data_IF_349911528394
#
_entry.id   IF_349911528394
#
_cell.length_a   1.000
_cell.length_b   1.000
_cell.length_c   1.000
_cell.angle_alpha   90.00
_cell.angle_beta   90.00
_cell.angle_gamma   90.00
#
_symmetry.space_group_name_H-M   'P 1'
#
loop_
_entity.id
_entity.type
_entity.pdbx_description
1 polymer ?
#
# COMPACT_ATOMS: atom_id res chain seq x y z
N UNK A 1 9.84 25.51 -74.25
CA UNK A 1 8.22 26.11 -73.04
C UNK A 1 8.54 24.46 -72.30
N UNK A 2 9.17 24.47 -70.74
CA UNK A 2 9.36 23.57 -69.91
C UNK A 2 8.98 23.55 -68.33
N UNK A 3 7.86 23.90 -68.12
CA UNK A 3 7.37 24.07 -66.61
C UNK A 3 7.99 22.93 -65.46
N UNK A 4 8.84 23.20 -65.11
CA UNK A 4 9.18 22.17 -64.18
C UNK A 4 8.36 23.03 -62.70
N UNK A 5 7.28 21.87 -62.38
CA UNK A 5 6.00 21.95 -61.37
C UNK A 5 7.06 21.67 -59.97
N UNK A 6 7.36 22.38 -59.00
CA UNK A 6 7.68 22.54 -57.54
C UNK A 6 6.77 21.96 -57.33
N UNK A 7 7.06 20.14 -56.50
CA UNK A 7 5.87 19.97 -55.56
C UNK A 7 6.69 20.41 -54.04
N UNK A 8 5.63 20.97 -53.31
CA UNK A 8 6.04 21.63 -52.08
C UNK A 8 5.79 20.04 -51.28
N UNK A 9 6.75 19.69 -50.64
CA UNK A 9 6.27 18.55 -49.66
C UNK A 9 6.21 19.14 -48.76
N UNK A 10 5.20 19.53 -47.97
CA UNK A 10 4.55 19.92 -46.40
C UNK A 10 4.62 18.60 -45.78
N UNK A 11 6.02 18.55 -44.90
CA UNK A 11 6.07 17.51 -44.06
C UNK A 11 5.79 18.65 -42.12
N UNK A 12 4.46 17.82 -42.26
CA UNK A 12 3.23 18.27 -41.39
C UNK A 12 4.15 17.81 -39.95
N UNK A 13 4.74 18.43 -39.66
CA UNK A 13 5.45 18.11 -37.49
C UNK A 13 4.05 17.66 -36.82
N UNK A 14 3.61 16.59 -36.60
CA UNK A 14 3.00 16.28 -35.73
C UNK A 14 3.64 15.96 -34.49
N UNK A 15 3.20 17.35 -33.17
CA UNK A 15 3.61 16.88 -32.04
C UNK A 15 3.72 15.47 -31.52
N UNK A 16 4.66 15.26 -31.05
CA UNK A 16 4.27 13.97 -30.17
C UNK A 16 3.50 14.11 -29.34
N UNK A 17 2.42 14.10 -28.47
CA UNK A 17 2.32 14.29 -27.77
C UNK A 17 2.07 13.06 -26.59
N UNK A 18 3.89 13.01 -26.21
CA UNK A 18 3.74 11.62 -25.12
C UNK A 18 2.95 12.26 -23.76
N UNK A 19 2.18 11.19 -23.70
CA UNK A 19 0.83 11.19 -22.72
C UNK A 19 2.15 10.26 -21.49
N UNK A 20 2.46 11.06 -20.40
CA UNK A 20 2.73 10.32 -18.85
C UNK A 20 1.74 9.30 -18.40
N UNK A 21 2.22 8.13 -18.42
CA UNK A 21 1.82 6.89 -17.88
C UNK A 21 0.96 7.68 -16.64
N UNK A 22 -0.32 6.85 -16.10
CA UNK A 22 -0.83 7.11 -15.17
C UNK A 22 -0.13 6.69 -13.81
N UNK A 23 0.32 7.96 -12.36
CA UNK A 23 0.71 6.84 -11.73
C UNK A 23 -0.67 6.32 -10.90
N UNK A 24 0.16 5.11 -10.07
CA UNK A 24 -1.02 4.08 -9.90
C UNK A 24 -0.02 3.85 -8.44
N UNK A 25 -0.95 3.67 -7.86
CA UNK A 25 -0.71 3.51 -5.60
C UNK A 25 -1.93 3.08 -5.41
N UNK A 26 -1.40 1.75 -4.23
CA UNK A 26 -2.79 0.69 -3.49
C UNK A 26 -1.77 1.07 -1.94
N UNK A 27 -2.99 0.26 -1.24
CA UNK A 27 -2.91 0.36 0.34
C UNK A 27 -2.88 -1.13 0.33
N UNK A 28 -2.65 -1.62 1.98
CA UNK A 28 -3.16 -2.59 2.60
C UNK A 28 -4.27 -2.76 2.84
N UNK A 29 -5.57 -3.75 2.78
CA UNK A 29 -6.80 -3.64 3.28
C UNK A 29 -7.26 -3.93 4.38
N UNK A 30 -6.96 -2.84 5.28
CA UNK A 30 -6.73 -2.70 6.49
C UNK A 30 -8.40 -2.15 6.84
N UNK A 31 -9.23 -1.89 6.20
CA UNK A 31 -10.24 -1.34 6.27
C UNK A 31 -11.41 -1.46 4.99
N UNK A 32 -12.71 -1.66 5.13
CA UNK A 32 -13.71 -1.77 4.32
C UNK A 32 -13.11 -1.09 3.00
N UNK A 33 -13.21 -1.38 1.72
CA UNK A 33 -13.02 -1.24 0.86
C UNK A 33 -13.62 0.04 0.16
N UNK A 34 -14.94 0.07 0.58
CA UNK A 34 -15.23 1.81 0.11
C UNK A 34 -14.55 2.90 0.75
N UNK A 35 -14.56 2.31 2.23
CA UNK A 35 -13.86 3.64 3.12
C UNK A 35 -12.72 4.13 2.45
N UNK A 36 -11.91 2.60 2.15
CA UNK A 36 -10.08 2.93 1.38
C UNK A 36 -10.28 3.63 -0.11
N UNK A 37 -11.63 3.55 -1.02
CA UNK A 37 -11.38 4.63 -2.15
C UNK A 37 -11.95 5.80 -1.27
N UNK A 38 -12.74 6.05 -0.61
CA UNK A 38 -12.95 7.46 -0.61
C UNK A 38 -11.50 7.69 0.35
N UNK A 39 -11.05 7.39 1.31
CA UNK A 39 -9.65 7.80 2.10
C UNK A 39 -8.74 8.53 0.88
N UNK A 40 -8.85 7.08 -0.17
CA UNK A 40 -7.61 7.63 -1.02
C UNK A 40 -7.48 8.21 -2.71
N UNK A 41 -9.06 7.93 -2.95
CA UNK A 41 -9.48 8.57 -3.64
C UNK A 41 -8.67 10.48 -3.52
N UNK A 42 -8.69 11.09 -2.08
CA UNK A 42 -9.11 12.27 -2.37
C UNK A 42 -7.26 12.32 -2.09
N UNK A 43 -6.35 11.39 -1.74
CA UNK A 43 -4.73 11.55 -1.92
C UNK A 43 -4.54 11.25 -3.44
N UNK A 44 -5.48 10.38 -3.97
CA UNK A 44 -5.13 10.47 -5.68
C UNK A 44 -5.41 11.95 -6.59
N UNK A 45 -6.56 12.91 -5.85
CA UNK A 45 -6.66 13.75 -6.25
C UNK A 45 -5.82 15.08 -5.83
N UNK A 46 -5.33 14.68 -4.69
CA UNK A 46 -3.92 15.78 -3.90
C UNK A 46 -2.93 15.43 -5.26
N UNK A 47 -2.87 14.18 -4.78
CA UNK A 47 -1.10 14.13 -5.78
C UNK A 47 -1.23 14.23 -7.30
N UNK A 48 -2.58 14.12 -8.35
CA UNK A 48 -2.61 14.56 -9.28
C UNK A 48 -2.24 15.84 -9.47
N UNK A 49 -3.30 16.98 -8.77
CA UNK A 49 -2.79 18.63 -8.56
C UNK A 49 -1.15 18.39 -8.42
N UNK A 50 -0.54 17.88 -7.60
CA UNK A 50 0.47 18.42 -7.26
C UNK A 50 1.27 17.96 -8.20
N UNK A 51 1.63 17.29 -9.17
CA UNK A 51 2.43 16.45 -9.80
C UNK A 51 2.13 17.09 -11.35
N UNK A 52 0.80 17.15 -11.88
CA UNK A 52 0.60 17.16 -12.74
C UNK A 52 0.36 15.62 -14.24
N UNK A 53 -0.01 14.80 -13.33
CA UNK A 53 -0.11 13.56 -13.88
C UNK A 53 -1.38 12.93 -13.65
N UNK A 54 -1.60 12.11 -14.38
CA UNK A 54 -3.46 11.31 -13.82
C UNK A 54 -2.55 10.12 -12.57
N UNK A 55 -3.44 10.36 -11.65
CA UNK A 55 -3.31 9.27 -10.33
C UNK A 55 -4.57 8.57 -10.06
N UNK A 56 -4.45 7.11 -9.78
CA UNK A 56 -5.26 6.69 -9.77
C UNK A 56 -4.68 5.95 -8.14
N UNK A 57 -5.79 5.41 -7.71
CA UNK A 57 -5.58 4.36 -6.71
C UNK A 57 -6.06 3.37 -6.77
N UNK A 58 -6.10 2.17 -6.47
CA UNK A 58 -6.38 0.48 -7.01
C UNK A 58 -6.44 -0.44 -5.04
N UNK A 59 -7.70 -0.70 -5.01
CA UNK A 59 -7.68 -1.69 -4.20
C UNK A 59 -7.25 -3.04 -4.09
N UNK A 60 -6.62 -3.32 -3.23
CA UNK A 60 -6.50 -4.85 -3.07
C UNK A 60 -7.06 -5.79 -2.49
N UNK A 61 -6.37 -7.01 -2.29
CA UNK A 61 -7.42 -8.07 -1.64
C UNK A 61 -6.38 -8.76 -0.20
N UNK A 62 -5.17 -8.18 -0.33
CA UNK A 62 -4.71 -8.75 0.72
C UNK A 62 -3.39 -8.02 0.63
N UNK A 63 -2.66 -8.02 2.09
CA UNK A 63 -1.42 -7.48 2.56
C UNK A 63 -0.09 -7.63 1.15
N UNK A 64 -0.27 -9.54 0.75
CA UNK A 64 0.72 -10.16 -0.19
C UNK A 64 0.29 -9.71 -1.89
N UNK A 65 -1.16 -9.25 -1.86
CA UNK A 65 -1.34 -8.35 -3.21
C UNK A 65 -0.85 -7.20 -3.20
N UNK A 66 -0.40 -6.37 -2.12
CA UNK A 66 -0.22 -5.01 -1.97
C UNK A 66 1.48 -5.19 -2.55
N UNK A 67 1.98 -6.35 -1.39
CA UNK A 67 3.43 -6.12 -1.94
C UNK A 67 4.04 -6.79 -3.76
N UNK A 68 2.56 -7.99 -4.37
CA UNK A 68 3.17 -7.88 -5.50
C UNK A 68 2.71 -7.07 -6.30
N UNK A 69 1.69 -6.42 -6.48
CA UNK A 69 1.40 -5.41 -7.18
C UNK A 69 2.70 -4.27 -7.25
N UNK A 70 3.40 -3.78 -6.58
CA UNK A 70 4.96 -3.11 -5.98
C UNK A 70 5.71 -3.89 -6.49
N UNK A 71 6.44 -4.97 -6.14
CA UNK A 71 7.08 -5.68 -7.04
C UNK A 71 6.85 -5.97 -8.18
N UNK A 72 5.42 -6.05 -8.71
CA UNK A 72 5.83 -5.90 -10.50
C UNK A 72 5.53 -4.92 -11.21
N UNK A 73 5.82 -4.00 -10.45
CA UNK A 73 5.35 -2.42 -11.00
C UNK A 73 4.20 -2.26 -11.36
N UNK A 74 2.95 -2.73 -10.68
CA UNK A 74 1.94 -2.19 -11.24
C UNK A 74 1.69 -0.70 -10.60
N UNK A 75 2.35 -0.59 -9.53
CA UNK A 75 2.09 0.40 -8.68
C UNK A 75 3.05 1.16 -8.42
N UNK A 76 3.34 2.25 -8.28
CA UNK A 76 4.69 3.30 -8.02
C UNK A 76 5.00 3.73 -6.03
N UNK A 77 3.58 3.62 -5.89
CA UNK A 77 3.42 3.77 -4.59
C UNK A 77 2.48 2.91 -3.58
N UNK A 78 2.68 2.45 -2.19
CA UNK A 78 1.92 1.74 -1.60
C UNK A 78 1.56 1.94 -0.01
N UNK A 79 1.18 2.10 0.23
CA UNK A 79 0.62 2.39 1.83
C UNK A 79 0.78 0.69 2.89
N UNK A 80 1.69 0.88 3.18
CA UNK A 80 1.80 -0.55 4.02
C UNK A 80 2.10 -0.45 5.73
N UNK A 81 1.89 -1.69 5.99
CA UNK A 81 2.14 -1.48 7.57
C UNK A 81 3.23 -2.44 7.74
N UNK A 82 4.20 -2.07 9.22
CA UNK A 82 5.11 -2.33 9.24
C UNK A 82 6.28 -3.63 8.81
N UNK A 83 5.26 -4.33 9.17
CA UNK A 83 5.84 -5.80 8.59
C UNK A 83 5.85 -6.00 6.76
N UNK A 84 4.61 -5.55 5.83
CA UNK A 84 4.75 -5.33 4.82
C UNK A 84 5.33 -4.61 4.21
N UNK A 85 5.62 -3.29 4.68
CA UNK A 85 6.60 -2.20 4.04
C UNK A 85 8.18 -3.00 4.04
N UNK A 86 8.57 -3.95 4.98
CA UNK A 86 10.10 -3.95 4.78
C UNK A 86 9.92 -5.16 4.11
N UNK A 87 9.10 -5.88 4.18
CA UNK A 87 8.83 -7.51 3.12
C UNK A 87 8.77 -6.64 1.67
N UNK A 88 8.32 -5.77 0.97
CA UNK A 88 8.20 -4.59 0.00
C UNK A 88 9.22 -4.37 -0.46
N UNK A 89 10.29 -3.69 0.38
CA UNK A 89 11.59 -2.97 -0.30
C UNK A 89 12.67 -4.24 0.51
N UNK A 90 12.66 -5.33 0.94
CA UNK A 90 13.42 -6.32 0.57
C UNK A 90 13.44 -7.07 -0.69
N UNK A 91 11.96 -6.91 -1.39
CA UNK A 91 11.75 -7.59 -2.59
C UNK A 91 11.90 -6.27 -3.77
N UNK A 92 12.15 -5.30 -3.76
CA UNK A 92 12.64 -4.01 -4.44
C UNK A 92 13.53 -3.19 -4.28
N UNK A 93 14.59 -3.65 -4.84
CA UNK A 93 15.91 -2.82 -4.74
C UNK A 93 15.83 -1.60 -5.21
N UNK A 94 16.07 -0.55 -4.07
CA UNK A 94 16.04 1.15 -4.50
C UNK A 94 14.47 1.64 -4.01
N UNK A 95 13.93 1.07 -3.54
CA UNK A 95 12.64 1.29 -2.83
C UNK A 95 12.46 1.80 -1.83
N UNK A 96 11.92 3.20 -1.21
CA UNK A 96 12.27 3.97 -0.15
C UNK A 96 10.78 4.05 0.69
N UNK A 97 11.08 4.19 1.79
CA UNK A 97 9.95 4.81 3.26
C UNK A 97 9.83 5.68 3.05
N UNK A 98 9.22 6.61 2.16
CA UNK A 98 8.80 8.33 2.11
C UNK A 98 8.02 9.02 3.29
N UNK A 99 7.10 8.48 4.05
CA UNK A 99 6.32 8.86 4.99
C UNK A 99 5.70 7.61 5.84
N UNK A 100 5.34 8.09 7.27
CA UNK A 100 4.99 7.35 7.97
C UNK A 100 4.11 8.43 8.94
N UNK A 101 2.91 7.78 9.79
CA UNK A 101 2.24 8.66 11.11
C UNK A 101 3.17 8.94 12.15
N UNK A 102 3.11 9.64 12.76
CA UNK A 102 3.76 9.95 13.75
C UNK A 102 3.40 9.03 14.77
N UNK A 103 2.18 8.71 15.15
CA UNK A 103 1.87 7.40 16.09
C UNK A 103 2.17 6.25 15.55
N UNK A 104 2.49 6.11 15.11
CA UNK A 104 2.74 4.80 13.92
C UNK A 104 4.70 4.84 14.52
N UNK A 105 5.29 5.83 14.94
CA UNK A 105 6.53 5.20 15.91
C UNK A 105 6.56 5.10 17.39
N UNK A 106 5.16 5.03 17.89
CA UNK A 106 4.75 4.49 19.08
C UNK A 106 3.71 3.46 19.41
N UNK A 107 3.91 2.76 17.99
CA UNK A 107 2.95 1.56 18.03
C UNK A 107 2.64 0.22 19.00
N UNK A 108 1.80 0.34 19.37
CA UNK A 108 1.98 -0.95 20.43
C UNK A 108 0.66 -1.76 20.12
N UNK A 109 0.99 -3.04 20.12
CA UNK A 109 0.43 -4.41 20.16
C UNK A 109 -0.56 -4.84 21.29
N UNK A 110 -1.84 -5.25 21.19
CA UNK A 110 -2.42 -5.40 22.10
C UNK A 110 -3.35 -6.51 21.89
N UNK A 111 -2.96 -7.71 23.35
CA UNK A 111 -4.13 -8.67 23.08
C UNK A 111 -5.61 -8.28 23.88
N UNK A 112 -6.73 -8.81 23.29
CA UNK A 112 -7.62 -8.32 23.63
C UNK A 112 -8.54 -9.68 23.86
N UNK A 113 -9.39 -9.93 25.12
CA UNK A 113 -9.72 -10.81 25.55
C UNK A 113 -11.41 -10.58 25.57
N UNK A 114 -12.16 -11.99 25.61
CA UNK A 114 -13.39 -11.58 25.59
C UNK A 114 -13.44 -11.53 27.33
N UNK A 115 -14.50 -11.19 28.00
CA UNK A 115 -14.61 -11.02 29.61
C UNK A 115 -15.18 -12.56 30.34
N UNK A 116 -15.60 -13.33 29.31
CA UNK A 116 -15.85 -14.81 29.76
C UNK A 116 -14.34 -16.00 29.78
N UNK A 117 -13.24 -15.09 29.51
CA UNK A 117 -11.94 -15.44 29.50
C UNK A 117 -11.51 -15.61 30.99
N UNK A 118 -11.73 -14.82 31.84
CA UNK A 118 -11.52 -14.35 33.40
C UNK A 118 -9.96 -14.09 33.30
N UNK A 119 -9.72 -13.35 32.17
CA UNK A 119 -8.16 -13.07 32.70
C UNK A 119 -8.42 -11.89 32.90
N UNK A 120 -7.19 -11.29 33.93
CA UNK A 120 -7.24 -9.81 34.59
C UNK A 120 -6.42 -9.24 33.35
N UNK A 121 -6.60 -7.86 33.11
CA UNK A 121 -5.62 -7.21 31.78
C UNK A 121 -4.40 -6.98 33.34
N UNK A 122 -3.00 -6.63 32.41
CA UNK A 122 -2.20 -6.60 32.44
C UNK A 122 -1.13 -6.33 31.61
N UNK A 123 0.11 -6.05 31.75
CA UNK A 123 1.46 -5.39 30.50
C UNK A 123 2.20 -6.30 30.07
N UNK A 124 1.80 -7.61 30.93
CA UNK A 124 2.14 -9.16 30.53
C UNK A 124 1.63 -10.64 30.41
N UNK A 125 1.72 -11.13 29.28
CA UNK A 125 0.84 -12.32 28.99
C UNK A 125 0.46 -13.82 30.21
N UNK A 126 -0.47 -13.57 30.50
CA UNK A 126 -0.40 -14.44 31.70
C UNK A 126 -0.44 -16.30 31.34
N UNK A 127 0.29 -16.78 32.15
CA UNK A 127 0.01 -18.52 31.91
C UNK A 127 -1.13 -19.11 31.79
N UNK A 128 -2.41 -17.94 32.01
CA UNK A 128 -3.40 -18.80 31.79
C UNK A 128 -3.76 -18.45 30.48
N UNK A 129 -3.29 -18.22 29.68
CA UNK A 129 -3.22 -17.93 28.30
C UNK A 129 -3.27 -19.27 27.60
N UNK A 130 -2.12 -20.27 28.18
CA UNK A 130 -2.06 -21.59 27.98
C UNK A 130 -3.57 -22.34 27.82
N UNK A 131 -3.56 -23.18 26.32
CA UNK A 131 -4.77 -23.78 26.39
C UNK A 131 -5.75 -22.99 25.93
N UNK A 132 -5.54 -21.54 25.91
CA UNK A 132 -6.93 -21.06 25.69
C UNK A 132 -6.44 -20.83 23.84
N UNK A 133 -7.55 -20.60 23.02
CA UNK A 133 -8.01 -20.66 21.38
C UNK A 133 -7.66 -18.59 21.27
N UNK A 134 -6.73 -18.48 20.34
CA UNK A 134 -6.42 -17.32 19.49
C UNK A 134 -6.64 -17.06 18.73
N UNK A 135 -7.32 -16.17 17.83
CA UNK A 135 -7.60 -15.76 16.95
C UNK A 135 -6.52 -15.05 16.20
N UNK A 136 -5.76 -15.14 15.13
CA UNK A 136 -4.95 -14.48 14.63
C UNK A 136 -5.49 -13.58 13.40
N UNK A 137 -4.80 -12.71 13.05
CA UNK A 137 -5.44 -12.10 11.59
C UNK A 137 -4.55 -12.37 10.18
N UNK A 138 -4.21 -11.17 9.69
CA UNK A 138 -4.03 -11.62 8.49
C UNK A 138 -2.14 -12.00 8.74
N UNK A 139 -1.85 -13.30 7.80
CA UNK A 139 -0.29 -13.70 7.77
C UNK A 139 0.57 -12.24 7.27
N UNK A 140 0.28 -11.73 6.92
CA UNK A 140 0.96 -9.83 6.52
C UNK A 140 1.01 -9.11 7.46
N UNK A 141 -0.11 -9.07 8.77
CA UNK A 141 -0.13 -8.17 9.43
C UNK A 141 0.97 -7.84 10.56
N UNK A 142 1.13 -6.91 10.89
CA UNK A 142 2.77 -6.94 12.13
C UNK A 142 1.63 -7.00 13.75
N UNK A 143 0.57 -6.60 13.69
CA UNK A 143 0.12 -6.79 14.69
C UNK A 143 -1.11 -8.07 15.08
N UNK A 144 -1.61 -8.28 14.07
CA UNK A 144 -2.78 -9.45 13.75
C UNK A 144 -1.88 -10.97 14.04
N UNK A 145 -0.67 -10.97 13.23
CA UNK A 145 0.08 -11.95 13.17
C UNK A 145 1.03 -11.83 13.67
N UNK A 146 2.36 -11.02 12.85
CA UNK A 146 4.04 -11.35 13.64
C UNK A 146 3.95 -10.91 14.97
N UNK A 147 3.28 -10.00 15.86
CA UNK A 147 3.34 -9.82 17.36
C UNK A 147 2.66 -10.85 18.31
N UNK A 148 2.19 -11.62 17.60
CA UNK A 148 1.07 -12.58 18.50
C UNK A 148 2.15 -13.52 18.46
N UNK A 149 2.48 -13.65 17.26
CA UNK A 149 2.98 -15.27 17.21
C UNK A 149 4.97 -14.53 17.96
N UNK A 150 5.07 -13.58 18.06
CA UNK A 150 6.77 -13.34 18.38
C UNK A 150 6.19 -14.03 20.43
N UNK A 151 5.29 -13.30 21.17
CA UNK A 151 4.71 -13.39 22.13
C UNK A 151 4.40 -14.65 22.38
N UNK A 152 3.39 -15.36 21.78
CA UNK A 152 3.17 -16.73 22.32
C UNK A 152 3.70 -18.03 21.57
N UNK A 153 4.19 -17.48 20.50
CA UNK A 153 5.29 -19.05 20.09
C UNK A 153 6.63 -18.73 20.09
#
# INVERSE_FOLDING_TARGET
MSMIRFVCVLLLWLPLVVRADAFVFTAIPDQDESHLQQRFGKVADYLAKELGVEVQYIPVKSYAAAITAFRNNQVQLAWFGGLSGVQARRLVPGSEALAQGYEDQYFKSYFIAHKSASLKPGEVLPSELKGLTFTFGSKGSTSGRLMPEFYLR
#
